data_IF_553675646627
#
_entry.id   IF_553675646627
#
_cell.length_a   1.000
_cell.length_b   1.000
_cell.length_c   1.000
_cell.angle_alpha   90.00
_cell.angle_beta   90.00
_cell.angle_gamma   90.00
#
_symmetry.space_group_name_H-M   'P 1'
#
loop_
_entity.id
_entity.type
_entity.pdbx_description
1 polymer ?
#
# COMPACT_ATOMS: atom_id res chain seq x y z
N UNK A 1 5.72 20.24 -11.92
CA UNK A 1 6.01 19.75 -10.25
C UNK A 1 4.74 18.84 -10.43
N UNK A 2 5.83 17.79 -10.14
CA UNK A 2 5.00 16.40 -9.84
C UNK A 2 5.23 15.61 -8.57
N UNK A 3 3.73 15.20 -8.22
CA UNK A 3 2.94 14.79 -7.14
C UNK A 3 3.87 14.13 -6.38
N UNK A 4 4.99 14.13 -5.75
CA UNK A 4 6.13 13.25 -4.52
C UNK A 4 5.15 12.45 -3.54
N UNK A 5 3.71 13.42 -2.95
CA UNK A 5 3.50 12.80 -1.88
C UNK A 5 3.09 10.73 -1.72
N UNK A 6 3.08 10.08 -2.86
CA UNK A 6 2.42 9.08 -3.14
C UNK A 6 3.67 8.07 -3.62
N UNK A 7 5.11 8.51 -3.37
CA UNK A 7 6.57 8.32 -4.04
C UNK A 7 6.22 6.56 -3.27
N UNK A 8 6.31 6.55 -1.52
CA UNK A 8 6.33 5.18 -1.13
C UNK A 8 5.08 4.21 -1.75
N UNK A 9 4.28 4.80 -1.48
CA UNK A 9 3.25 3.52 -2.47
C UNK A 9 3.49 3.29 -3.70
N UNK A 10 3.97 3.74 -4.70
CA UNK A 10 4.05 3.43 -5.66
C UNK A 10 5.32 2.32 -5.65
N UNK A 11 5.93 2.79 -4.67
CA UNK A 11 7.40 1.75 -4.78
C UNK A 11 6.76 0.22 -4.27
N UNK A 12 5.87 0.58 -3.37
CA UNK A 12 5.49 -0.68 -2.85
C UNK A 12 4.76 -1.71 -3.55
N UNK A 13 3.78 -1.09 -4.25
CA UNK A 13 3.14 -1.54 -5.49
C UNK A 13 3.96 -1.71 -6.61
N UNK A 14 4.91 -1.67 -6.96
CA UNK A 14 5.99 -1.78 -7.77
C UNK A 14 6.70 -3.15 -7.50
N UNK A 15 6.47 -3.17 -5.69
CA UNK A 15 7.66 -4.51 -5.80
C UNK A 15 6.59 -5.48 -5.16
N UNK A 16 5.12 -5.24 -5.20
CA UNK A 16 4.37 -6.30 -4.98
C UNK A 16 3.78 -6.48 -6.33
N UNK A 17 3.58 -6.05 -7.47
CA UNK A 17 3.35 -6.60 -8.50
C UNK A 17 4.27 -7.18 -9.41
N UNK A 18 5.95 -6.76 -9.38
CA UNK A 18 7.22 -7.77 -9.18
C UNK A 18 7.54 -8.65 -8.55
N UNK A 19 6.87 -9.05 -7.62
CA UNK A 19 7.02 -9.87 -6.68
C UNK A 19 5.78 -11.05 -7.09
N UNK A 20 4.80 -10.83 -7.40
CA UNK A 20 3.70 -11.71 -8.23
C UNK A 20 3.87 -11.95 -9.21
N UNK A 21 4.11 -11.33 -10.23
CA UNK A 21 4.19 -11.68 -11.66
C UNK A 21 5.33 -12.91 -11.53
N UNK A 22 6.66 -12.88 -10.56
CA UNK A 22 7.77 -13.69 -10.53
C UNK A 22 6.84 -14.96 -10.43
N UNK A 23 5.95 -15.28 -9.59
CA UNK A 23 5.50 -16.63 -9.30
C UNK A 23 4.11 -16.92 -9.85
N UNK A 24 3.32 -15.81 -10.36
CA UNK A 24 1.89 -16.46 -10.81
C UNK A 24 1.97 -16.38 -12.57
N UNK A 25 1.05 -17.10 -12.94
CA UNK A 25 0.71 -16.71 -14.01
C UNK A 25 -0.57 -15.65 -14.96
N UNK A 26 -0.42 -13.98 -15.35
CA UNK A 26 -0.75 -13.27 -15.99
C UNK A 26 -1.14 -11.82 -15.27
N UNK A 27 0.00 -11.03 -16.38
CA UNK A 27 -0.06 -9.29 -15.84
C UNK A 27 -0.98 -8.88 -15.46
N UNK A 28 -2.56 -8.80 -15.86
CA UNK A 28 -3.45 -8.40 -15.06
C UNK A 28 -4.03 -8.73 -13.87
N UNK A 29 -3.92 -10.22 -13.29
CA UNK A 29 -4.14 -10.37 -12.41
C UNK A 29 -3.02 -10.45 -10.92
N UNK A 30 -1.81 -9.85 -11.77
CA UNK A 30 -1.04 -9.89 -10.71
C UNK A 30 -0.81 -7.77 -10.17
N UNK A 31 -1.32 -7.49 -11.10
CA UNK A 31 -1.28 -5.96 -11.12
C UNK A 31 -2.61 -5.79 -10.05
N UNK A 32 -3.82 -6.47 -10.16
CA UNK A 32 -4.93 -6.55 -9.33
C UNK A 32 -4.71 -6.78 -8.00
N UNK A 33 -3.51 -8.12 -7.80
CA UNK A 33 -3.28 -8.70 -6.64
C UNK A 33 -2.58 -7.36 -6.28
N UNK A 34 -1.54 -6.94 -6.53
CA UNK A 34 -1.11 -5.88 -6.02
C UNK A 34 -1.62 -4.33 -5.58
N UNK A 35 -2.86 -4.42 -6.05
CA UNK A 35 -4.22 -3.20 -6.08
C UNK A 35 -4.79 -3.84 -4.61
N UNK A 36 -4.94 -4.93 -4.54
CA UNK A 36 -5.77 -5.91 -3.68
C UNK A 36 -4.75 -5.47 -2.08
N UNK A 37 -3.37 -6.07 -2.39
CA UNK A 37 -2.70 -6.50 -1.38
C UNK A 37 -2.21 -4.90 -0.58
N UNK A 38 -2.16 -3.92 -1.66
CA UNK A 38 -1.71 -2.30 -1.47
C UNK A 38 -2.94 -1.75 -0.38
N UNK A 39 -3.98 -1.75 -0.89
CA UNK A 39 -5.06 -1.15 -0.37
C UNK A 39 -5.67 -1.99 0.83
N UNK A 40 -5.70 -3.29 1.00
CA UNK A 40 -5.66 -4.11 2.87
C UNK A 40 -4.58 -3.13 3.54
N UNK A 41 -2.90 -2.96 3.05
CA UNK A 41 -2.30 -2.80 3.96
C UNK A 41 -3.03 -1.30 4.50
N UNK A 42 -2.97 -0.63 3.89
CA UNK A 42 -3.42 1.01 3.54
C UNK A 42 -4.69 1.28 4.77
N UNK A 43 -5.58 0.46 4.73
CA UNK A 43 -6.69 0.26 5.50
C UNK A 43 -6.74 -0.07 6.71
N UNK A 44 -5.79 -1.31 6.83
CA UNK A 44 -5.25 -1.74 8.44
C UNK A 44 -5.02 -0.21 9.03
N UNK A 45 -3.65 0.58 8.31
CA UNK A 45 -2.76 2.11 8.55
C UNK A 45 -4.11 2.29 9.27
N UNK A 46 -4.94 2.81 8.41
CA UNK A 46 -6.22 4.11 8.83
C UNK A 46 -7.17 3.37 9.87
N UNK A 47 -7.41 2.43 9.77
CA UNK A 47 -7.60 1.97 10.68
C UNK A 47 -7.18 1.68 12.32
N UNK A 48 -5.93 1.06 12.44
CA UNK A 48 -5.02 1.16 13.86
C UNK A 48 -4.86 2.88 14.39
N UNK A 49 -4.40 3.94 13.26
CA UNK A 49 -4.48 5.15 13.31
C UNK A 49 -5.83 5.69 14.23
N UNK A 50 -7.13 5.40 13.33
CA UNK A 50 -8.14 5.91 14.84
C UNK A 50 -8.60 5.32 14.97
N UNK A 51 -8.27 4.07 15.39
CA UNK A 51 -8.55 2.99 16.87
C UNK A 51 -7.86 3.50 17.65
N UNK A 52 -6.59 4.37 17.88
CA UNK A 52 -5.67 5.19 18.67
C UNK A 52 -6.18 6.48 19.09
N UNK A 53 -6.98 7.33 18.02
CA UNK A 53 -7.17 8.59 18.19
C UNK A 53 -8.69 8.11 18.81
N UNK A 54 -9.46 7.76 18.53
CA UNK A 54 -11.05 7.66 18.46
C UNK A 54 -11.61 6.44 19.13
N UNK A 55 -11.24 5.71 19.84
CA UNK A 55 -11.37 4.63 20.41
C UNK A 55 -13.32 3.62 20.09
N UNK A 56 -13.87 4.76 20.59
CA UNK A 56 -15.43 3.96 21.01
C UNK A 56 -16.17 4.90 20.00
N UNK A 57 -15.73 5.31 18.35
CA UNK A 57 -17.11 5.65 17.57
C UNK A 57 -17.28 4.73 16.31
N UNK A 58 -16.58 3.71 16.04
CA UNK A 58 -16.52 2.85 14.78
C UNK A 58 -17.03 1.46 14.97
N UNK A 59 -18.41 1.24 14.50
CA UNK A 59 -18.71 -0.04 13.97
C UNK A 59 -17.14 -1.12 13.25
N UNK A 60 -16.09 -1.56 13.57
CA UNK A 60 -15.02 -1.64 13.14
C UNK A 60 -15.25 -2.88 11.95
N UNK A 61 -16.17 -3.17 11.74
CA UNK A 61 -16.38 -4.13 10.45
C UNK A 61 -16.70 -3.09 9.41
N UNK A 62 -17.92 -2.79 9.73
CA UNK A 62 -18.21 -1.68 8.36
C UNK A 62 -17.66 -0.59 7.66
N UNK A 63 -16.70 -0.04 8.98
CA UNK A 63 -16.05 1.59 8.91
C UNK A 63 -15.04 0.88 8.09
N UNK A 64 -13.77 -0.90 8.45
CA UNK A 64 -13.06 -1.38 7.54
C UNK A 64 -13.69 -1.73 5.77
N UNK A 65 -14.52 -2.28 6.12
CA UNK A 65 -15.08 -2.23 4.30
C UNK A 65 -15.26 -1.44 3.95
N UNK A 66 -16.05 -0.41 3.76
CA UNK A 66 -15.84 1.51 3.47
C UNK A 66 -14.72 2.07 3.47
N UNK A 67 -13.86 1.55 3.94
CA UNK A 67 -12.30 2.06 4.14
C UNK A 67 -11.61 1.28 3.07
N UNK A 68 -11.70 0.08 2.99
CA UNK A 68 -11.46 -0.62 2.00
C UNK A 68 -11.41 -0.42 0.54
N UNK A 69 -12.97 -0.88 0.15
CA UNK A 69 -13.37 -0.18 -1.25
C UNK A 69 -13.07 1.23 -1.18
N UNK A 70 -13.23 2.36 -0.51
CA UNK A 70 -12.62 3.33 -1.00
C UNK A 70 -11.20 3.42 -1.56
N UNK A 71 -10.08 2.98 -0.69
CA UNK A 71 -8.77 2.94 -1.03
C UNK A 71 -8.52 2.06 -2.38
N UNK A 72 -9.35 1.08 -2.25
CA UNK A 72 -9.00 -0.35 -3.50
C UNK A 72 -9.83 0.84 -4.70
N UNK A 73 -10.43 1.70 -4.85
CA UNK A 73 -11.35 2.22 -6.07
C UNK A 73 -9.74 3.74 -6.34
N UNK A 74 -9.37 3.87 -5.03
CA UNK A 74 -8.41 5.28 -5.38
C UNK A 74 -7.29 4.45 -6.32
N UNK A 75 -6.66 3.11 -5.63
CA UNK A 75 -5.69 2.63 -5.81
C UNK A 75 -5.74 2.07 -7.28
N UNK A 76 -7.20 1.24 -7.85
CA UNK A 76 -7.58 1.07 -8.91
C UNK A 76 -7.57 2.65 -9.94
N UNK A 77 -7.82 3.44 -9.59
CA UNK A 77 -7.83 4.88 -10.90
C UNK A 77 -6.20 5.24 -10.72
N UNK A 78 -5.44 5.09 -9.55
CA UNK A 78 -4.08 5.73 -9.54
C UNK A 78 -3.23 4.60 -10.67
N UNK A 79 -3.22 3.85 -10.50
CA UNK A 79 -2.33 2.19 -11.09
C UNK A 79 -2.43 1.59 -12.02
N UNK A 80 -4.27 2.00 -12.45
CA UNK A 80 -4.78 1.47 -13.96
C UNK A 80 -4.60 2.66 -14.90
N UNK A 81 -4.73 3.94 -14.41
CA UNK A 81 -4.92 4.83 -15.12
C UNK A 81 -3.64 6.14 -15.72
N UNK A 82 -3.46 6.44 -14.05
CA UNK A 82 -2.66 7.83 -13.46
C UNK A 82 -1.05 7.57 -13.42
N UNK A 83 -0.59 6.36 -12.97
CA UNK A 83 0.73 5.85 -12.52
C UNK A 83 0.78 4.31 -13.02
N UNK A 84 0.90 4.07 -14.32
CA UNK A 84 0.67 2.67 -14.16
C UNK A 84 1.99 2.03 -14.17
N UNK A 85 1.59 0.49 -13.83
CA UNK A 85 2.84 -0.74 -13.85
C UNK A 85 4.19 -0.26 -14.61
N UNK A 86 3.70 -0.21 -16.14
CA UNK A 86 4.94 0.03 -16.91
C UNK A 86 5.35 1.43 -16.84
N UNK A 87 4.79 2.19 -16.13
CA UNK A 87 5.77 3.81 -15.97
C UNK A 87 6.61 3.28 -14.85
N UNK A 88 5.88 2.88 -13.42
CA UNK A 88 7.00 2.49 -12.30
C UNK A 88 7.87 1.70 -12.91
N UNK A 89 7.75 0.82 -13.61
CA UNK A 89 8.90 -0.31 -13.84
C UNK A 89 10.17 0.48 -15.24
N UNK A 90 9.40 1.49 -15.79
CA UNK A 90 10.41 2.02 -16.23
C UNK A 90 11.42 2.77 -15.36
N UNK A 91 10.73 3.41 -14.75
CA UNK A 91 11.38 4.22 -13.33
C UNK A 91 12.38 3.94 -12.56
N UNK A 92 11.65 2.43 -12.04
CA UNK A 92 12.80 1.81 -11.09
C UNK A 92 13.50 0.53 -11.58
N UNK A 93 13.19 0.15 -12.24
CA UNK A 93 13.78 -1.01 -13.25
C UNK A 93 15.20 -1.32 -13.04
N UNK A 94 15.39 -0.29 -13.57
CA UNK A 94 16.95 0.06 -13.70
C UNK A 94 17.58 0.95 -12.36
N UNK A 95 16.86 1.00 -11.37
CA UNK A 95 17.24 1.68 -9.94
C UNK A 95 18.24 0.58 -9.18
N UNK A 96 19.35 1.52 -9.22
CA UNK A 96 20.55 0.86 -8.29
C UNK A 96 21.24 1.66 -7.30
N UNK A 97 22.23 0.97 -6.30
CA UNK A 97 22.72 1.92 -5.19
C UNK A 97 21.91 2.54 -4.03
N UNK A 98 22.26 3.43 -3.87
CA UNK A 98 21.63 4.36 -2.24
C UNK A 98 20.11 4.94 -2.28
N UNK A 99 19.58 5.10 -3.77
CA UNK A 99 18.43 5.65 -3.73
C UNK A 99 17.42 4.58 -3.57
N UNK A 100 17.64 3.25 -4.34
CA UNK A 100 16.70 1.96 -3.83
C UNK A 100 17.24 1.32 -2.45
N UNK A 101 17.98 1.31 -1.89
CA UNK A 101 17.70 1.36 -0.52
C UNK A 101 17.59 1.76 0.44
N UNK A 102 17.59 3.44 0.31
CA UNK A 102 16.55 4.40 1.28
C UNK A 102 14.82 3.78 0.79
N UNK A 103 14.67 3.97 -0.15
CA UNK A 103 12.96 3.52 -0.26
C UNK A 103 12.63 2.21 0.14
N UNK A 104 13.64 1.33 0.20
CA UNK A 104 13.18 0.09 0.67
C UNK A 104 13.57 -0.17 1.99
N UNK A 105 14.15 0.49 2.78
CA UNK A 105 14.43 1.10 4.27
C UNK A 105 13.02 1.43 4.49
N UNK A 106 12.37 2.56 3.97
CA UNK A 106 10.98 3.14 4.32
C UNK A 106 9.90 2.82 3.99
N UNK A 107 9.99 1.93 3.17
CA UNK A 107 8.78 0.50 2.64
C UNK A 107 8.67 -0.37 4.39
N UNK A 108 10.17 -0.32 4.33
CA UNK A 108 9.94 -1.48 5.51
C UNK A 108 9.53 -1.01 6.90
N UNK A 109 10.35 0.18 7.14
CA UNK A 109 9.44 1.21 8.37
C UNK A 109 8.26 1.35 8.34
N UNK A 110 7.50 1.18 7.27
CA UNK A 110 6.50 1.55 7.11
C UNK A 110 5.81 0.44 7.60
N UNK A 111 5.84 -1.12 6.69
CA UNK A 111 5.22 -1.91 7.66
C UNK A 111 5.42 -2.58 9.05
N UNK A 112 6.76 -1.85 9.44
CA UNK A 112 6.90 -2.44 10.80
C UNK A 112 6.37 -1.03 11.49
N UNK A 113 5.72 -0.25 11.24
CA UNK A 113 4.95 0.87 11.56
C UNK A 113 3.45 0.48 11.77
N UNK A 114 3.06 0.03 10.65
CA UNK A 114 1.87 -0.82 10.43
C UNK A 114 1.52 -1.83 11.37
N UNK A 115 2.34 -2.79 11.21
CA UNK A 115 2.13 -3.84 12.37
C UNK A 115 2.45 -3.23 14.24
N UNK A 116 2.99 -2.37 14.01
CA UNK A 116 3.04 -1.79 15.66
C UNK A 116 2.06 -1.31 15.87
N UNK A 117 1.58 -0.08 14.95
CA UNK A 117 0.19 0.97 15.23
C UNK A 117 -0.87 -0.47 15.27
N UNK A 118 -1.33 -1.39 14.44
CA UNK A 118 -2.16 -2.48 14.16
C UNK A 118 -2.41 -3.62 15.81
N UNK A 119 -1.14 -3.62 16.66
CA UNK A 119 -1.04 -4.37 17.27
C UNK A 119 -1.00 -3.47 18.56
N UNK A 120 -0.73 -2.26 18.93
CA UNK A 120 -1.51 -1.74 20.21
C UNK A 120 -2.88 -1.02 20.08
N UNK A 121 -3.32 -0.66 18.55
CA UNK A 121 -4.65 -0.41 18.68
C UNK A 121 -5.61 -1.59 19.06
N UNK A 122 -5.15 -2.91 18.83
CA UNK A 122 -6.19 -4.53 19.27
C UNK A 122 -5.87 -4.62 20.44
N UNK A 123 -4.92 -4.36 21.23
CA UNK A 123 -4.30 -4.65 22.56
C UNK A 123 -4.89 -3.35 23.21
N UNK A 124 -5.17 -2.16 23.12
CA UNK A 124 -5.25 -1.11 24.38
C UNK A 124 -6.70 -1.23 24.02
N UNK A 125 -7.78 -1.51 23.85
CA UNK A 125 -8.69 -1.86 24.14
C UNK A 125 -9.31 -2.89 25.39
#
# INVERSE_FOLDING_TARGET
MKIELFLLFDYLYYNLVKKVTSEWYGWDSEEFAGIVFLSTIQSVNVISILGLVKPKIFDTFLTFIGLLLAIFILNLIRYKKLVTYTMLSKKWHMESGMPKKLRRAGVLLYLITTVVFFFFSAFSK
#
